data_IF_179166454985
#
_entry.id   IF_179166454985
#
_cell.length_a   1.000
_cell.length_b   1.000
_cell.length_c   1.000
_cell.angle_alpha   90.00
_cell.angle_beta   90.00
_cell.angle_gamma   90.00
#
_symmetry.space_group_name_H-M   'P 1'
#
loop_
_entity.id
_entity.type
_entity.pdbx_description
1 polymer ?
#
# COMPACT_ATOMS: atom_id res chain seq x y z
N UNK A 1 -18.58 -6.28 -8.52
CA UNK A 1 -17.31 -6.06 -7.73
C UNK A 1 -17.25 -4.65 -7.26
N UNK A 2 -17.12 -4.47 -6.39
CA UNK A 2 -17.35 -3.29 -4.78
C UNK A 2 -15.89 -2.50 -5.09
N UNK A 3 -16.04 -1.73 -4.51
CA UNK A 3 -14.46 -0.56 -4.23
C UNK A 3 -15.02 0.06 -3.10
N UNK A 4 -13.96 0.13 -2.33
CA UNK A 4 -13.81 0.57 -0.95
C UNK A 4 -12.67 1.35 -0.70
N UNK A 5 -13.28 2.68 -0.37
CA UNK A 5 -12.32 3.47 -0.18
C UNK A 5 -11.69 3.90 1.31
N UNK A 6 -10.72 4.14 1.26
CA UNK A 6 -9.71 4.07 3.21
C UNK A 6 -8.82 5.24 3.01
N UNK A 7 -8.71 6.17 4.11
CA UNK A 7 -8.86 7.38 4.59
C UNK A 7 -7.89 6.63 5.67
N UNK A 8 -6.01 6.45 5.79
CA UNK A 8 -5.39 6.59 6.72
C UNK A 8 -4.62 7.51 7.26
N UNK A 9 -4.15 7.29 8.48
CA UNK A 9 -2.73 8.14 9.18
C UNK A 9 -1.83 7.30 9.79
N UNK A 10 -1.00 7.51 9.56
CA UNK A 10 0.25 6.64 10.47
C UNK A 10 1.17 8.06 11.23
N UNK A 11 1.77 8.02 12.42
CA UNK A 11 2.49 9.30 12.77
C UNK A 11 4.32 8.92 12.63
N UNK A 12 3.90 7.99 12.21
CA UNK A 12 5.34 7.28 11.55
C UNK A 12 5.42 5.99 11.05
N UNK A 13 5.93 6.02 9.77
CA UNK A 13 5.85 4.42 8.62
C UNK A 13 7.27 4.03 8.27
N UNK A 14 7.46 2.91 7.99
CA UNK A 14 8.68 2.58 7.26
C UNK A 14 8.40 1.35 6.39
N UNK A 15 8.33 1.53 5.27
CA UNK A 15 7.48 0.69 4.46
C UNK A 15 9.00 0.35 3.80
N UNK A 16 9.88 -0.20 3.94
CA UNK A 16 11.40 -1.14 4.22
C UNK A 16 11.48 -1.31 2.64
N UNK A 17 12.03 -0.73 2.03
CA UNK A 17 12.99 -1.21 0.94
C UNK A 17 13.31 -2.84 0.64
N UNK A 18 13.26 -3.79 -0.34
CA UNK A 18 13.92 -5.44 -0.85
C UNK A 18 15.63 -4.89 -0.55
N UNK A 19 16.53 -5.44 0.20
CA UNK A 19 17.70 -5.56 0.06
C UNK A 19 18.32 -4.36 1.29
N UNK A 20 17.83 -3.29 1.64
CA UNK A 20 18.34 -2.30 2.57
C UNK A 20 17.96 -3.16 4.07
N UNK A 21 19.91 -3.83 4.27
CA UNK A 21 20.33 -4.36 4.64
C UNK A 21 20.85 -3.55 6.33
N UNK A 22 21.93 -2.96 5.81
CA UNK A 22 22.73 -2.18 6.92
C UNK A 22 21.53 -0.79 7.12
N UNK A 23 21.08 0.01 6.18
CA UNK A 23 19.84 1.15 6.24
C UNK A 23 18.77 0.44 6.63
N UNK A 24 17.37 0.70 7.25
CA UNK A 24 16.42 0.38 6.58
C UNK A 24 15.71 1.68 5.74
N UNK A 25 15.74 1.73 4.50
CA UNK A 25 15.49 2.84 3.90
C UNK A 25 13.84 2.44 3.35
N UNK A 26 12.80 3.33 3.65
CA UNK A 26 11.30 3.43 3.54
C UNK A 26 11.18 4.00 1.71
N UNK A 27 10.21 3.33 0.96
CA UNK A 27 9.48 3.87 -0.02
C UNK A 27 8.55 4.86 0.20
N UNK A 28 8.49 5.78 -0.47
CA UNK A 28 7.62 7.24 0.24
C UNK A 28 6.47 6.84 0.38
N UNK A 29 5.54 5.78 -0.60
CA UNK A 29 4.02 5.13 0.17
C UNK A 29 4.25 3.89 0.17
N UNK A 30 3.33 3.37 0.75
CA UNK A 30 3.43 1.40 0.91
C UNK A 30 3.21 0.97 -0.53
N UNK A 31 4.56 -0.08 -0.50
CA UNK A 31 3.99 -0.86 -1.86
C UNK A 31 2.85 -2.01 -1.82
N UNK A 32 2.09 -2.27 -3.00
CA UNK A 32 1.11 -3.08 -2.88
C UNK A 32 0.98 -4.15 -2.63
N UNK A 33 1.80 -5.05 -1.50
CA UNK A 33 2.22 -6.08 -1.20
C UNK A 33 2.22 -5.83 0.33
N UNK A 34 2.48 -4.95 0.38
CA UNK A 34 2.25 -4.16 1.98
C UNK A 34 0.89 -4.18 2.51
N UNK A 35 0.34 -3.48 1.70
CA UNK A 35 -1.55 -2.95 1.79
C UNK A 35 -2.12 -4.27 1.37
N UNK A 36 -1.75 -4.85 0.43
CA UNK A 36 -2.37 -6.53 0.18
C UNK A 36 -2.25 -7.04 1.89
N UNK A 37 -1.14 -7.42 1.95
CA UNK A 37 -0.89 -8.01 3.84
C UNK A 37 -1.66 -7.78 4.51
N UNK A 38 -1.76 -6.12 4.86
CA UNK A 38 -2.83 -5.62 5.69
C UNK A 38 -4.24 -5.83 5.42
N UNK A 39 -5.04 -6.05 4.68
CA UNK A 39 -6.16 -6.65 4.06
C UNK A 39 -6.46 -8.00 4.21
N UNK A 40 -5.31 -8.79 4.19
CA UNK A 40 -5.24 -10.19 4.43
C UNK A 40 -5.49 -10.30 6.41
N UNK A 41 -5.10 -9.51 6.56
CA UNK A 41 -4.74 -9.62 7.95
C UNK A 41 -6.27 -9.26 8.67
N UNK A 42 -7.07 -7.72 7.74
CA UNK A 42 -8.39 -7.22 8.51
C UNK A 42 -9.38 -8.65 8.08
N UNK A 43 -9.01 -9.49 6.85
CA UNK A 43 -9.66 -10.75 6.96
C UNK A 43 -9.94 -11.84 7.21
N UNK A 44 -8.95 -11.72 8.59
CA UNK A 44 -7.97 -13.18 9.24
C UNK A 44 -8.03 -14.25 8.57
N UNK A 45 -7.25 -13.73 7.09
CA UNK A 45 -6.91 -14.94 6.55
C UNK A 45 -6.19 -16.28 7.29
N UNK A 46 -6.44 -17.41 6.87
CA UNK A 46 -5.77 -18.57 7.51
C UNK A 46 -4.58 -18.65 6.54
N UNK A 47 -3.38 -19.62 6.83
CA UNK A 47 -2.02 -19.23 6.29
C UNK A 47 -2.53 -20.17 4.76
N UNK A 48 -1.87 -19.61 3.00
CA UNK A 48 -2.29 -20.34 2.54
C UNK A 48 -3.69 -19.22 1.69
N UNK A 49 -4.55 -19.11 2.48
CA UNK A 49 -5.33 -18.63 1.69
C UNK A 49 -5.04 -16.84 1.04
N UNK A 50 -6.01 -16.46 -0.27
CA UNK A 50 -5.23 -15.55 -1.04
C UNK A 50 -6.60 -14.83 -1.12
N UNK A 51 -6.86 -14.07 -1.27
CA UNK A 51 -8.25 -13.04 -1.56
C UNK A 51 -7.83 -12.10 -3.35
N UNK A 52 -8.36 -11.94 -4.14
CA UNK A 52 -7.90 -11.23 -4.96
C UNK A 52 -8.16 -10.20 -4.54
N UNK A 53 -7.58 -8.65 -5.02
CA UNK A 53 -7.79 -7.64 -5.13
C UNK A 53 -7.02 -6.52 -5.62
N UNK A 54 -7.28 -5.75 -5.97
CA UNK A 54 -6.69 -4.32 -7.18
C UNK A 54 -6.35 -2.91 -6.08
N UNK A 55 -5.55 -2.86 -6.51
CA UNK A 55 -5.47 -1.55 -5.18
C UNK A 55 -4.48 -0.18 -5.99
N UNK A 56 -5.05 0.64 -5.26
CA UNK A 56 -4.97 2.02 -5.68
C UNK A 56 -4.05 2.83 -4.51
N UNK A 57 -2.82 3.62 -4.02
CA UNK A 57 -2.10 3.92 -3.67
C UNK A 57 -1.83 5.26 -3.95
N UNK A 58 -2.55 6.65 -2.45
CA UNK A 58 -1.95 7.66 -2.85
C UNK A 58 -1.59 8.36 -1.45
N UNK A 59 -1.16 9.31 -1.80
CA UNK A 59 -0.42 10.12 -0.21
C UNK A 59 0.24 10.94 -0.57
N UNK A 60 0.59 11.73 1.19
CA UNK A 60 1.63 11.93 1.33
C UNK A 60 2.48 12.06 2.41
N UNK A 61 3.29 12.36 3.09
CA UNK A 61 3.79 12.88 4.20
C UNK A 61 4.60 13.95 4.49
N UNK A 62 5.12 14.22 5.62
CA UNK A 62 5.33 15.75 6.09
C UNK A 62 6.77 16.15 5.82
N UNK A 63 7.27 14.69 5.90
CA UNK A 63 8.95 14.44 6.12
C UNK A 63 9.45 12.85 6.31
N UNK A 64 10.87 12.77 5.76
CA UNK A 64 11.63 11.78 5.86
C UNK A 64 12.56 12.32 7.12
N UNK A 65 13.11 11.24 8.19
CA UNK A 65 14.23 11.25 8.65
C UNK A 65 14.70 9.67 9.24
N UNK A 66 15.63 10.15 9.67
CA UNK A 66 16.54 8.87 10.07
C UNK A 66 16.93 8.88 11.62
N UNK A 67 15.94 7.80 12.01
CA UNK A 67 16.14 7.11 13.47
C UNK A 67 16.78 6.00 13.83
N UNK A 68 17.96 6.02 15.10
CA UNK A 68 18.52 5.08 15.65
C UNK A 68 17.53 4.20 15.82
N UNK A 69 17.92 3.07 15.85
CA UNK A 69 16.93 2.10 16.59
C UNK A 69 17.90 0.61 16.87
N UNK A 70 17.77 -0.22 17.98
CA UNK A 70 18.17 -1.48 18.33
C UNK A 70 17.62 -2.49 17.61
N UNK A 71 17.76 -3.16 16.58
CA UNK A 71 17.15 -4.40 16.28
C UNK A 71 17.68 -5.52 16.80
N UNK A 72 16.41 -6.21 17.85
CA UNK A 72 16.69 -7.28 18.67
C UNK A 72 16.39 -8.72 18.18
N UNK A 73 17.21 -9.65 17.37
CA UNK A 73 17.08 -10.68 17.19
C UNK A 73 16.90 -11.94 17.90
N UNK A 74 16.05 -12.74 18.33
CA UNK A 74 16.08 -13.90 19.18
C UNK A 74 16.57 -14.88 17.88
N UNK A 75 17.82 -15.51 18.72
CA UNK A 75 18.07 -16.83 18.14
C UNK A 75 17.73 -18.09 19.13
N UNK A 76 16.17 -19.04 19.25
CA UNK A 76 16.00 -19.63 20.36
C UNK A 76 15.90 -19.06 21.31
N UNK A 77 15.73 -20.02 22.71
CA UNK A 77 14.83 -19.87 23.89
C UNK A 77 15.57 -18.76 24.63
N UNK A 78 17.10 -18.68 24.56
CA UNK A 78 18.04 -17.84 25.56
C UNK A 78 18.96 -17.02 24.53
N UNK A 79 19.16 -17.52 23.15
CA UNK A 79 19.97 -15.92 22.83
C UNK A 79 18.98 -14.73 21.91
N UNK A 80 19.79 -13.82 22.31
CA UNK A 80 18.89 -12.40 22.11
C UNK A 80 20.40 -11.81 21.45
N UNK A 81 20.52 -11.48 20.34
CA UNK A 81 21.81 -10.88 19.66
C UNK A 81 20.57 -9.20 19.46
N UNK A 82 21.63 -8.09 19.91
CA UNK A 82 21.61 -6.46 19.23
C UNK A 82 22.10 -5.88 18.48
N UNK A 83 21.69 -5.49 17.38
CA UNK A 83 22.37 -4.77 16.53
C UNK A 83 21.81 -3.60 16.06
N UNK A 84 22.20 -2.32 16.70
CA UNK A 84 21.86 -0.55 15.99
C UNK A 84 21.28 -0.72 14.39
N UNK A 85 20.84 0.38 14.20
CA UNK A 85 20.58 0.17 12.90
C UNK A 85 19.57 0.82 12.84
N UNK A 86 19.72 2.38 11.69
CA UNK A 86 19.20 2.75 11.15
C UNK A 86 17.89 2.63 10.65
N UNK A 87 16.90 3.11 10.40
CA UNK A 87 15.56 3.64 10.12
C UNK A 87 15.17 4.89 9.20
N UNK A 88 14.96 4.74 8.15
CA UNK A 88 14.38 6.03 7.48
C UNK A 88 13.08 6.05 7.94
N UNK A 89 12.16 6.65 8.40
CA UNK A 89 10.72 7.24 8.81
C UNK A 89 10.08 8.38 7.87
N UNK A 90 9.11 8.06 7.32
CA UNK A 90 8.18 8.79 7.42
C UNK A 90 7.36 9.64 8.54
N UNK A 91 7.12 10.87 8.13
CA UNK A 91 6.40 11.65 9.66
C UNK A 91 4.82 11.73 8.94
N UNK A 92 4.46 11.72 9.77
CA UNK A 92 2.98 12.18 9.14
C UNK A 92 2.26 11.93 8.04
N UNK A 93 1.97 10.60 8.06
CA UNK A 93 1.63 10.00 6.63
C UNK A 93 0.31 9.94 6.44
N UNK A 94 -0.40 10.58 5.51
CA UNK A 94 -1.84 10.54 5.30
C UNK A 94 -2.10 9.47 3.87
N UNK A 95 -3.07 8.60 3.90
CA UNK A 95 -2.70 7.98 2.66
C UNK A 95 -4.25 7.83 1.81
N UNK A 96 -4.79 7.93 0.91
CA UNK A 96 -5.67 7.52 0.57
C UNK A 96 -6.12 5.66 -0.45
N UNK A 97 -6.45 4.93 0.12
CA UNK A 97 -6.28 3.48 -0.93
C UNK A 97 -7.67 3.56 -1.15
N UNK A 98 -7.85 2.83 -2.75
CA UNK A 98 -8.71 2.35 -3.03
C UNK A 98 -8.37 0.65 -2.90
N UNK A 99 -9.32 0.08 -2.51
CA UNK A 99 -9.23 -1.23 -2.81
C UNK A 99 -10.53 -2.30 -4.08
N UNK A 100 -10.33 -2.47 -4.94
CA UNK A 100 -11.50 -3.42 -5.85
C UNK A 100 -11.29 -4.85 -5.71
N UNK A 101 -11.92 -5.79 -5.08
CA UNK A 101 -12.28 -6.93 -5.34
C UNK A 101 -14.42 -7.50 -5.13
N UNK A 102 -14.23 -8.83 -5.08
CA UNK A 102 -15.49 -9.68 -4.96
C UNK A 102 -16.30 -8.74 -3.66
N UNK A 103 -17.46 -8.71 -4.06
CA UNK A 103 -18.35 -8.21 -3.19
C UNK A 103 -18.23 -8.63 -1.55
N UNK A 104 -18.36 -9.65 -1.44
CA UNK A 104 -18.26 -10.49 0.07
C UNK A 104 -16.78 -10.28 0.89
N UNK A 105 -16.25 -10.18 -0.27
CA UNK A 105 -14.56 -9.59 0.10
C UNK A 105 -14.43 -8.59 0.61
N UNK A 106 -15.31 -7.05 0.31
CA UNK A 106 -15.36 -5.69 0.31
C UNK A 106 -16.18 -5.51 1.35
N UNK A 107 -16.93 -6.49 1.44
CA UNK A 107 -17.99 -6.32 2.67
C UNK A 107 -17.59 -6.97 3.68
N UNK A 108 -16.99 -7.81 3.83
CA UNK A 108 -15.90 -8.58 4.96
C UNK A 108 -14.48 -7.95 5.48
N UNK A 109 -14.23 -6.99 4.53
CA UNK A 109 -13.43 -6.18 5.09
C UNK A 109 -13.85 -4.65 5.69
N UNK A 110 -14.67 -4.19 4.97
CA UNK A 110 -15.85 -3.74 6.07
C UNK A 110 -16.46 -3.68 7.50
N UNK A 111 -17.09 -4.90 7.29
CA UNK A 111 -17.44 -5.03 8.83
C UNK A 111 -16.49 -5.41 9.53
N UNK A 112 -15.42 -5.88 9.36
CA UNK A 112 -14.04 -6.11 10.20
C UNK A 112 -13.54 -4.83 10.79
N UNK A 113 -13.43 -4.04 9.84
CA UNK A 113 -12.74 -2.25 10.16
C UNK A 113 -13.51 -2.03 11.14
N UNK A 114 -15.33 -1.53 10.54
CA UNK A 114 -16.41 -0.74 11.84
C UNK A 114 -16.46 -1.89 12.69
N UNK A 115 -16.84 -2.82 13.12
CA UNK A 115 -17.12 -3.69 14.21
C UNK A 115 -15.67 -4.27 14.71
N UNK A 116 -14.42 -4.34 14.46
CA UNK A 116 -13.59 -4.47 14.94
C UNK A 116 -12.38 -3.76 15.92
N UNK A 117 -12.29 -4.16 17.01
CA UNK A 117 -11.37 -3.27 18.08
C UNK A 117 -9.92 -3.68 18.04
N UNK A 118 -10.03 -4.18 16.99
CA UNK A 118 -8.01 -4.63 16.70
C UNK A 118 -7.37 -3.22 16.04
N UNK A 119 -6.12 -3.46 16.30
CA UNK A 119 -5.16 -2.42 16.04
C UNK A 119 -4.58 -2.53 14.83
N UNK A 120 -4.57 -2.17 13.59
CA UNK A 120 -3.96 -2.42 12.59
C UNK A 120 -2.29 -1.91 12.52
N UNK A 121 -1.77 -2.53 11.20
CA UNK A 121 -0.04 -2.06 11.18
C UNK A 121 -0.35 -1.71 9.35
N UNK A 122 0.24 -0.59 8.94
CA UNK A 122 0.46 -1.16 7.39
C UNK A 122 2.10 -0.73 7.20
N UNK A 123 3.52 -1.38 7.44
CA UNK A 123 4.70 -1.53 7.09
C UNK A 123 5.22 -2.26 7.99
N UNK A 124 5.95 -1.66 8.88
CA UNK A 124 6.75 -2.78 10.47
C UNK A 124 5.33 -3.25 11.42
N UNK A 125 5.60 -3.90 12.19
CA UNK A 125 4.63 -4.48 13.35
C UNK A 125 4.25 -2.90 14.12
N UNK A 126 4.99 -2.41 14.26
CA UNK A 126 4.94 -0.57 15.33
C UNK A 126 4.57 0.37 14.37
N UNK A 127 4.14 0.39 12.96
CA UNK A 127 3.88 1.49 12.19
C UNK A 127 2.66 0.93 12.52
N UNK A 128 1.57 1.91 13.57
CA UNK A 128 0.15 1.75 13.66
C UNK A 128 -0.65 2.62 12.89
N UNK A 129 -1.80 2.12 12.24
CA UNK A 129 -2.59 2.33 11.57
C UNK A 129 -3.85 3.36 12.12
N UNK A 130 -3.91 4.59 12.14
CA UNK A 130 -5.46 4.99 12.44
C UNK A 130 -5.95 5.12 11.04
N UNK A 131 -7.55 4.50 11.13
CA UNK A 131 -8.03 4.89 9.83
C UNK A 131 -9.17 6.02 9.97
N UNK A 132 -9.50 6.84 9.38
CA UNK A 132 -9.60 8.17 9.28
C UNK A 132 -11.30 8.33 8.98
N UNK A 133 -11.30 7.18 7.72
CA UNK A 133 -12.41 7.00 6.92
C UNK A 133 -12.72 5.96 6.34
N UNK A 134 -13.95 5.55 5.89
CA UNK A 134 -13.98 3.78 5.12
C UNK A 134 -15.21 4.46 4.70
N UNK A 135 -15.17 3.91 3.17
CA UNK A 135 -17.00 4.20 2.49
C UNK A 135 -16.44 3.16 1.56
N UNK A 136 -17.90 2.25 1.27
CA UNK A 136 -17.68 1.51 -0.51
C UNK A 136 -18.50 2.78 -1.43
N UNK A 137 -18.08 2.70 -2.28
CA UNK A 137 -17.91 3.59 -3.25
C UNK A 137 -19.48 3.53 -4.40
N UNK A 138 -20.20 4.24 -4.09
CA UNK A 138 -21.47 4.24 -5.22
C UNK A 138 -21.08 3.82 -6.78
N UNK A 139 -20.34 4.98 -6.71
CA UNK A 139 -20.29 5.69 -8.19
C UNK A 139 -18.91 5.72 -8.27
N UNK A 140 -18.19 5.41 -9.63
CA UNK A 140 -16.51 5.60 -10.47
C UNK A 140 -17.14 6.23 -11.60
N UNK A 141 -16.15 7.16 -11.92
CA UNK A 141 -16.41 7.83 -13.83
C UNK A 141 -15.42 7.96 -14.23
N UNK A 142 -14.80 7.19 -15.40
CA UNK A 142 -13.95 7.97 -16.68
C UNK A 142 -13.84 9.76 -16.58
N UNK A 143 -12.94 9.86 -15.65
CA UNK A 143 -12.73 11.25 -16.01
C UNK A 143 -11.33 11.79 -16.67
N UNK A 144 -11.11 12.48 -18.37
CA UNK A 144 -10.47 13.16 -18.93
C UNK A 144 -9.15 14.24 -18.27
N UNK A 145 -8.27 14.37 -18.62
CA UNK A 145 -7.20 15.23 -18.56
C UNK A 145 -7.04 15.86 -17.04
N UNK A 146 -7.26 14.80 -16.16
CA UNK A 146 -6.68 15.01 -14.97
C UNK A 146 -5.51 15.21 -13.91
N UNK A 147 -5.59 15.97 -13.12
CA UNK A 147 -4.04 16.36 -12.86
C UNK A 147 -3.25 15.68 -11.49
N UNK A 148 -2.29 15.49 -11.32
CA UNK A 148 -2.22 14.72 -9.84
C UNK A 148 -2.35 15.45 -8.88
N UNK A 149 -3.44 14.91 -8.36
CA UNK A 149 -3.47 16.01 -6.78
C UNK A 149 -2.59 15.39 -5.56
N UNK A 150 -2.16 14.43 -5.30
CA UNK A 150 -1.72 14.11 -4.23
C UNK A 150 -0.27 12.95 -4.72
N UNK A 151 0.39 12.87 -4.12
CA UNK A 151 1.43 11.92 -4.62
C UNK A 151 0.89 10.82 -4.79
N UNK A 152 1.68 9.94 -5.44
CA UNK A 152 0.68 8.35 -6.13
C UNK A 152 1.73 7.68 -6.74
N UNK A 153 1.25 6.01 -6.70
CA UNK A 153 2.28 5.19 -7.67
C UNK A 153 0.86 5.33 -8.74
N UNK A 154 1.63 5.40 -9.96
CA UNK A 154 0.75 5.52 -11.19
C UNK A 154 1.60 4.45 -12.25
N UNK A 155 0.46 2.94 -12.50
CA UNK A 155 1.18 2.14 -12.77
C UNK A 155 1.75 2.21 -14.49
N UNK A 156 2.80 1.51 -15.08
CA UNK A 156 2.86 1.65 -16.62
C UNK A 156 2.03 1.96 -17.82
N UNK A 157 0.71 1.29 -17.08
CA UNK A 157 -0.13 0.48 -17.90
C UNK A 157 -1.35 1.86 -18.09
N UNK A 158 -1.15 2.85 -17.22
CA UNK A 158 -2.73 4.14 -16.98
C UNK A 158 -1.85 4.87 -18.08
N UNK A 159 -0.34 5.07 -17.63
CA UNK A 159 0.41 6.10 -18.31
C UNK A 159 2.16 5.87 -18.42
N UNK A 160 2.57 5.34 -19.32
CA UNK A 160 4.12 5.07 -19.85
C UNK A 160 4.92 6.37 -19.46
N UNK A 161 4.11 7.50 -20.05
CA UNK A 161 5.15 8.39 -20.56
C UNK A 161 5.49 9.63 -19.76
N UNK A 162 4.61 9.77 -18.43
CA UNK A 162 4.48 10.51 -17.30
C UNK A 162 5.92 10.59 -16.75
N UNK A 163 6.06 11.59 -16.23
CA UNK A 163 7.82 11.82 -15.37
C UNK A 163 7.23 11.74 -13.97
N UNK A 164 8.08 10.99 -13.52
CA UNK A 164 8.44 10.47 -12.28
C UNK A 164 9.34 9.68 -11.52
N UNK A 165 9.58 8.84 -10.48
CA UNK A 165 10.72 8.39 -10.19
C UNK A 165 9.86 6.71 -10.43
N UNK A 166 10.82 6.03 -10.78
CA UNK A 166 10.39 4.52 -11.45
C UNK A 166 10.73 3.45 -10.30
N UNK A 167 9.67 2.50 -10.31
CA UNK A 167 9.74 1.50 -8.99
C UNK A 167 9.49 0.32 -9.66
N UNK A 168 10.04 -0.85 -9.09
CA UNK A 168 9.25 -2.00 -9.31
C UNK A 168 8.60 -2.33 -8.08
N UNK A 169 7.13 -2.44 -8.09
CA UNK A 169 6.99 -2.92 -6.72
C UNK A 169 6.65 -4.30 -6.70
N UNK A 170 6.47 -5.26 -5.37
CA UNK A 170 6.03 -5.76 -5.28
C UNK A 170 4.56 -5.93 -5.14
N UNK A 171 3.35 -7.12 -6.22
CA UNK A 171 1.84 -7.25 -5.51
C UNK A 171 1.95 -8.71 -4.73
N UNK A 172 2.13 -10.00 -6.06
CA UNK A 172 1.78 -11.21 -5.06
C UNK A 172 2.99 -11.69 -4.57
N UNK A 173 2.27 -13.09 -4.68
CA UNK A 173 3.50 -14.17 -4.48
C UNK A 173 2.89 -15.38 -4.68
N UNK A 174 4.06 -16.07 -5.27
CA UNK A 174 4.01 -17.77 -5.55
C UNK A 174 4.96 -18.66 -4.34
N UNK A 175 4.56 -19.87 -4.26
CA UNK A 175 5.54 -20.99 -3.37
C UNK A 175 6.11 -21.21 -4.18
N UNK A 176 7.69 -21.22 -4.55
CA UNK A 176 8.27 -22.14 -5.63
C UNK A 176 9.31 -23.09 -4.55
N UNK A 177 9.52 -24.28 -4.12
CA UNK A 177 10.57 -24.38 -3.76
C UNK A 177 10.55 -23.88 -2.43
N UNK A 178 9.96 -23.58 -1.14
CA UNK A 178 9.80 -22.86 -0.13
C UNK A 178 10.12 -21.59 -0.36
N UNK A 179 10.60 -20.86 -1.70
CA UNK A 179 11.04 -19.51 -1.93
C UNK A 179 9.48 -18.73 -2.04
N UNK A 180 9.38 -17.15 -2.17
CA UNK A 180 8.11 -16.71 -2.32
C UNK A 180 9.29 -16.18 -3.70
N UNK A 181 8.31 -16.35 -5.40
CA UNK A 181 8.12 -15.84 -5.75
C UNK A 181 7.49 -14.43 -6.20
N UNK A 182 7.90 -13.52 -6.49
CA UNK A 182 7.25 -12.13 -6.12
C UNK A 182 6.81 -11.60 -7.81
N UNK A 183 5.24 -11.21 -8.39
CA UNK A 183 4.90 -10.84 -9.11
C UNK A 183 5.02 -9.45 -8.93
N UNK A 184 5.52 -8.89 -10.08
CA UNK A 184 5.84 -7.13 -9.67
C UNK A 184 5.21 -6.35 -10.68
N UNK A 185 4.71 -5.04 -10.30
CA UNK A 185 4.74 -4.12 -11.32
C UNK A 185 5.65 -2.58 -11.36
N UNK A 186 5.41 -2.53 -12.69
CA UNK A 186 6.40 -1.35 -12.61
C UNK A 186 5.45 0.05 -12.78
N UNK A 187 5.81 0.91 -12.04
CA UNK A 187 5.18 2.28 -11.41
C UNK A 187 5.71 3.31 -11.95
N UNK A 188 5.47 4.77 -11.25
CA UNK A 188 5.98 5.65 -11.32
C UNK A 188 5.68 6.46 -10.24
N UNK A 189 6.42 6.55 -9.60
CA UNK A 189 6.03 7.83 -8.18
C UNK A 189 5.90 8.85 -8.81
N UNK A 190 4.79 9.79 -8.66
CA UNK A 190 4.88 11.18 -9.11
C UNK A 190 4.19 12.17 -8.05
N UNK A 191 5.12 13.19 -7.74
CA UNK A 191 4.40 14.22 -6.79
C UNK A 191 3.38 15.49 -7.33
N UNK A 192 2.77 15.51 -6.75
CA UNK A 192 1.28 16.48 -6.84
C UNK A 192 1.88 17.66 -7.67
N UNK A 193 3.27 18.43 -7.55
CA UNK A 193 3.52 19.71 -7.51
C UNK A 193 4.56 19.36 -9.05
N UNK A 194 4.36 18.13 -10.02
CA UNK A 194 5.06 17.90 -10.87
C UNK A 194 4.01 18.30 -12.24
N UNK A 195 3.00 19.23 -12.29
CA UNK A 195 1.97 19.89 -13.28
C UNK A 195 1.61 18.64 -14.18
N UNK A 196 1.77 17.46 -13.80
CA UNK A 196 1.32 15.97 -14.49
C UNK A 196 -0.25 15.76 -14.33
N UNK A 197 -0.76 15.50 -16.23
CA UNK A 197 -1.62 15.37 -16.19
C UNK A 197 -2.10 13.73 -16.81
N UNK A 198 -3.16 13.47 -16.27
CA UNK A 198 -3.42 12.04 -17.08
C UNK A 198 -5.02 12.09 -17.89
N UNK A 199 -4.52 11.79 -19.32
CA UNK A 199 -5.64 11.67 -20.42
C UNK A 199 -6.80 10.99 -19.88
N UNK A 200 -6.71 9.92 -19.38
CA UNK A 200 -8.13 9.12 -19.07
C UNK A 200 -7.98 8.25 -17.60
N UNK A 201 -8.77 8.32 -16.42
CA UNK A 201 -8.37 7.84 -15.22
C UNK A 201 -9.97 8.08 -14.35
N UNK A 202 -9.82 6.58 -13.73
CA UNK A 202 -10.83 6.32 -12.62
C UNK A 202 -11.06 7.68 -11.77
N UNK A 203 -11.82 8.21 -11.21
CA UNK A 203 -12.55 9.02 -10.42
C UNK A 203 -13.58 8.95 -9.45
N UNK A 204 -13.10 8.81 -8.19
CA UNK A 204 -14.29 8.20 -7.60
C UNK A 204 -15.12 9.52 -6.99
N UNK A 205 -16.66 9.47 -6.48
CA UNK A 205 -17.54 10.46 -6.13
C UNK A 205 -17.19 11.73 -4.92
N UNK A 206 -16.00 11.56 -4.42
CA UNK A 206 -15.63 12.65 -4.07
C UNK A 206 -14.47 13.20 -4.83
N UNK A 207 -13.97 12.75 -5.71
CA UNK A 207 -13.12 13.69 -6.65
C UNK A 207 -11.53 13.28 -6.49
N UNK A 208 -11.33 12.32 -5.80
CA UNK A 208 -10.19 11.47 -5.80
C UNK A 208 -10.18 10.53 -6.79
N UNK A 209 -9.03 10.45 -7.63
CA UNK A 209 -8.27 9.13 -8.76
C UNK A 209 -7.70 8.34 -8.19
N UNK A 210 -8.05 7.31 -9.01
CA UNK A 210 -7.80 6.04 -8.90
C UNK A 210 -6.98 5.74 -9.57
N UNK A 211 -5.82 4.65 -9.67
CA UNK A 211 -4.52 3.98 -9.93
C UNK A 211 -4.39 2.72 -9.82
N UNK A 212 -5.37 2.15 -10.03
CA UNK A 212 -5.45 0.67 -10.21
C UNK A 212 -4.12 -0.23 -10.43
N UNK A 213 -3.30 -1.34 -9.59
CA UNK A 213 -2.05 -2.05 -10.35
C UNK A 213 -1.95 -2.44 -11.41
N UNK A 214 -3.13 -2.57 -11.59
CA UNK A 214 -3.76 -3.90 -12.77
C UNK A 214 -4.96 -3.43 -13.23
N UNK A 215 -5.12 -3.23 -14.76
CA UNK A 215 -6.04 -3.33 -15.84
C UNK A 215 -7.02 -4.04 -15.31
N UNK A 216 -6.70 -5.35 -14.58
CA UNK A 216 -8.24 -6.61 -13.98
C UNK A 216 -7.52 -6.72 -12.94
N UNK A 217 -8.50 -7.26 -11.77
CA UNK A 217 -8.74 -7.72 -10.79
C UNK A 217 -7.50 -9.22 -11.15
N UNK A 218 -6.42 -9.27 -10.49
CA UNK A 218 -5.61 -10.51 -10.26
C UNK A 218 -6.26 -11.69 -10.14
N UNK A 219 -6.10 -12.43 -10.95
CA UNK A 219 -7.08 -14.00 -11.01
C UNK A 219 -6.09 -14.83 -9.67
N UNK A 220 -6.77 -15.61 -8.60
CA UNK A 220 -6.11 -16.11 -7.72
C UNK A 220 -5.28 -17.00 -8.12
N UNK A 221 -3.83 -17.29 -7.21
CA UNK A 221 -3.43 -18.50 -7.57
C UNK A 221 -3.87 -19.85 -7.64
#
# INVERSE_FOLDING_TARGET
MKILKLKLYQETACYKKPFATKVAETYPLPPYSTVIGMFHKILQAQPGAYFPMNISVQGNYEGIFSNYQNLRMYKGKDKVTSMPRNVHQLLNVNLIIHVQAEDETIDKIYKNIVNGTETFTLGRNEDLVRINGIKILKDVKEVEDQNIKINAYIPEWIDKEINGINYRLNTTYKIKEDIRQWDKVNVKYVEKYTNESIEEILQDEDGDNIYFYSERIPNGL
#
